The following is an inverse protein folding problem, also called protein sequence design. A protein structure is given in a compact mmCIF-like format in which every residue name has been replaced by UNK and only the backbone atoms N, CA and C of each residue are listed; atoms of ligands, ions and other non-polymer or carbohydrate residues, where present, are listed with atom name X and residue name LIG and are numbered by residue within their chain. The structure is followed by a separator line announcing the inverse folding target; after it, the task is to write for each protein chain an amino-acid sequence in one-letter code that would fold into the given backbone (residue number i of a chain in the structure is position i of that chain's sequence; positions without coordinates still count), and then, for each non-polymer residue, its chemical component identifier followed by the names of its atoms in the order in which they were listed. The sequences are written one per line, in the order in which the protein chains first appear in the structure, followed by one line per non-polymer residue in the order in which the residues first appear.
data_IF_476383166910
#
_entry.id   IF_476383166910
#
_cell.length_a   1.000
_cell.length_b   1.000
_cell.length_c   1.000
_cell.angle_alpha   90.00
_cell.angle_beta   90.00
_cell.angle_gamma   90.00
#
_symmetry.space_group_name_H-M   'P 1'
#
loop_
_entity.id
_entity.type
_entity.pdbx_description
1 polymer ?
#
# COMPACT_ATOMS: atom_id res chain seq x y z
N UNK A 1 -23.00 -31.05 9.15
CA UNK A 1 -22.21 -32.21 9.46
C UNK A 1 -19.99 -31.81 9.68
N UNK A 2 -19.81 -32.02 10.71
CA UNK A 2 -18.85 -31.82 11.39
C UNK A 2 -17.58 -32.34 10.73
N UNK A 3 -16.90 -31.92 9.30
CA UNK A 3 -15.74 -32.67 9.12
C UNK A 3 -14.63 -32.68 9.85
N UNK A 4 -14.22 -33.65 11.13
CA UNK A 4 -13.27 -33.92 11.92
C UNK A 4 -12.25 -34.93 10.88
N UNK A 5 -11.27 -34.91 10.75
CA UNK A 5 -10.27 -35.26 10.03
C UNK A 5 -9.24 -36.08 11.16
N UNK A 6 -10.04 -37.43 10.90
CA UNK A 6 -9.56 -38.47 11.77
C UNK A 6 -7.63 -38.95 11.47
N UNK A 7 -7.18 -38.30 10.74
CA UNK A 7 -5.89 -38.57 9.93
C UNK A 7 -4.82 -37.28 10.75
N UNK A 8 -5.34 -36.47 10.76
CA UNK A 8 -4.62 -35.35 11.43
C UNK A 8 -4.90 -34.87 12.47
N UNK A 9 -6.16 -35.70 12.87
CA UNK A 9 -6.79 -35.46 14.22
C UNK A 9 -6.87 -33.39 14.53
N UNK A 10 -7.33 -33.23 13.26
CA UNK A 10 -7.52 -31.54 13.39
C UNK A 10 -9.27 -31.26 13.24
N UNK A 11 -9.86 -30.39 13.64
CA UNK A 11 -11.20 -30.41 13.48
C UNK A 11 -11.28 -28.50 12.58
N UNK A 12 -11.97 -28.85 11.45
CA UNK A 12 -12.81 -27.76 11.30
C UNK A 12 -13.91 -27.03 11.37
N UNK A 13 -13.37 -25.62 11.57
CA UNK A 13 -14.41 -24.48 12.40
C UNK A 13 -15.37 -24.44 11.14
N UNK A 14 -16.65 -24.49 11.27
CA UNK A 14 -17.38 -24.28 9.75
C UNK A 14 -18.22 -23.06 10.00
N UNK A 15 -18.00 -22.26 11.08
CA UNK A 15 -18.37 -20.82 11.33
C UNK A 15 -17.20 -20.25 10.64
N UNK A 16 -15.96 -20.67 10.65
CA UNK A 16 -14.71 -19.80 10.20
C UNK A 16 -14.40 -19.52 8.77
N UNK A 17 -14.93 -20.89 8.26
CA UNK A 17 -14.47 -21.80 7.29
C UNK A 17 -15.75 -21.00 6.11
N UNK A 18 -14.83 -20.45 5.23
CA UNK A 18 -15.54 -19.86 3.72
C UNK A 18 -15.01 -20.54 2.75
N UNK A 19 -15.93 -21.13 1.32
CA UNK A 19 -15.64 -20.86 0.09
C UNK A 19 -15.86 -20.09 -0.55
N UNK A 20 -14.95 -19.15 -1.44
CA UNK A 20 -15.13 -18.49 -2.21
C UNK A 20 -14.64 -18.72 -3.78
N UNK A 21 -15.36 -19.26 -4.44
CA UNK A 21 -15.20 -19.34 -6.04
C UNK A 21 -14.99 -17.61 -6.60
N UNK A 22 -13.58 -17.87 -7.11
CA UNK A 22 -13.28 -16.69 -7.84
C UNK A 22 -13.92 -16.56 -9.32
N UNK A 23 -13.94 -15.61 -9.88
CA UNK A 23 -14.91 -15.60 -10.94
C UNK A 23 -15.74 -15.76 -11.36
N UNK A 24 -16.67 -16.54 -10.51
CA UNK A 24 -17.83 -16.82 -10.44
C UNK A 24 -19.25 -15.87 -10.29
N UNK A 25 -19.85 -15.54 -10.77
CA UNK A 25 -20.92 -14.62 -10.94
C UNK A 25 -22.41 -15.09 -9.75
N UNK A 26 -22.66 -16.03 -9.44
CA UNK A 26 -22.82 -16.44 -8.27
C UNK A 26 -22.97 -16.48 -6.98
N UNK A 27 -21.39 -16.50 -7.20
CA UNK A 27 -20.93 -15.77 -5.48
C UNK A 27 -20.64 -14.40 -5.40
N UNK A 28 -21.44 -14.66 -3.97
CA UNK A 28 -21.91 -13.40 -3.03
C UNK A 28 -21.19 -13.29 -1.88
N UNK A 29 -20.43 -12.31 -1.56
CA UNK A 29 -19.62 -12.18 -0.38
C UNK A 29 -17.98 -11.85 -0.60
N UNK A 30 -17.28 -11.71 0.51
CA UNK A 30 -16.15 -11.92 0.44
C UNK A 30 -15.19 -12.63 1.46
N UNK A 31 -13.67 -13.03 0.59
CA UNK A 31 -13.37 -13.80 1.85
C UNK A 31 -12.03 -13.03 2.86
N UNK A 32 -12.11 -13.22 3.86
CA UNK A 32 -11.30 -12.93 4.60
C UNK A 32 -9.99 -13.68 5.06
N UNK A 33 -8.90 -12.70 4.22
CA UNK A 33 -7.01 -13.57 4.17
C UNK A 33 -6.31 -12.92 5.26
N UNK A 34 -5.69 -13.16 6.54
CA UNK A 34 -5.22 -12.59 6.82
C UNK A 34 -5.08 -11.21 7.07
N UNK A 35 -6.24 -10.83 7.38
CA UNK A 35 -6.70 -9.54 7.59
C UNK A 35 -7.55 -8.25 6.61
N UNK A 36 -6.74 -8.95 5.38
CA UNK A 36 -7.27 -8.46 3.69
C UNK A 36 -8.57 -9.25 3.42
N UNK A 37 -9.72 -8.21 2.68
CA UNK A 37 -10.92 -8.41 2.63
C UNK A 37 -10.60 -9.03 1.03
N UNK A 38 -10.95 -10.26 0.45
CA UNK A 38 -11.26 -10.11 -1.47
C UNK A 38 -12.36 -10.18 -1.57
N UNK A 39 -12.95 -9.77 -3.02
CA UNK A 39 -14.18 -9.94 -3.38
C UNK A 39 -13.75 -10.72 -4.39
N UNK A 40 -15.06 -11.75 -5.02
CA UNK A 40 -15.04 -12.91 -6.22
C UNK A 40 -14.30 -12.31 -7.23
N UNK A 41 -14.04 -10.81 -7.25
CA UNK A 41 -13.04 -10.37 -8.50
C UNK A 41 -11.82 -10.52 -8.50
N UNK A 42 -11.62 -10.92 -7.47
CA UNK A 42 -9.45 -10.33 -6.68
C UNK A 42 -9.60 -8.88 -6.47
N UNK A 43 -10.88 -7.82 -5.79
CA UNK A 43 -10.95 -6.96 -5.58
C UNK A 43 -10.50 -6.45 -4.00
N UNK A 44 -10.05 -4.96 -4.27
CA UNK A 44 -10.03 -5.15 -2.77
C UNK A 44 -11.29 -3.57 -2.19
N UNK A 45 -12.18 -3.79 -2.31
CA UNK A 45 -13.19 -2.63 -2.37
C UNK A 45 -13.60 -2.67 -0.92
N UNK A 46 -14.17 -3.76 -0.48
CA UNK A 46 -14.60 -3.61 0.98
C UNK A 46 -13.56 -3.92 1.84
N UNK A 47 -12.25 -3.66 1.74
CA UNK A 47 -11.15 -3.97 2.70
C UNK A 47 -10.72 -2.50 3.14
N UNK A 48 -10.89 -2.01 1.56
CA UNK A 48 -10.71 -0.63 1.14
C UNK A 48 -11.71 0.34 2.25
N UNK A 49 -12.64 0.23 2.50
CA UNK A 49 -13.83 0.96 2.70
C UNK A 49 -13.62 0.67 4.23
N UNK A 50 -13.64 -0.61 4.66
CA UNK A 50 -13.14 -1.23 6.05
C UNK A 50 -12.38 -0.41 6.60
N UNK A 51 -10.36 -0.21 5.91
CA UNK A 51 -9.47 0.35 6.33
C UNK A 51 -9.81 1.73 6.50
N UNK A 52 -9.99 2.64 5.84
CA UNK A 52 -11.05 3.80 5.37
C UNK A 52 -12.10 4.35 7.05
N UNK A 53 -12.75 3.49 7.08
CA UNK A 53 -13.49 3.61 8.36
C UNK A 53 -12.64 3.88 9.93
N UNK A 54 -11.84 2.89 10.03
CA UNK A 54 -10.50 2.68 11.03
C UNK A 54 -9.68 3.64 11.27
N UNK A 55 -9.45 4.36 9.79
CA UNK A 55 -8.46 5.81 9.44
C UNK A 55 -9.15 7.10 10.21
N UNK A 56 -10.22 6.92 10.25
CA UNK A 56 -11.32 7.54 10.28
C UNK A 56 -11.82 7.75 12.08
N UNK A 57 -11.58 6.51 12.23
CA UNK A 57 -11.92 6.43 14.15
C UNK A 57 -10.63 6.63 14.54
N UNK A 58 -9.64 6.41 14.34
CA UNK A 58 -8.02 6.72 14.86
C UNK A 58 -7.57 8.08 14.39
N UNK A 59 -8.22 8.59 13.70
CA UNK A 59 -7.94 10.48 13.24
C UNK A 59 -8.82 11.12 14.34
N UNK A 60 -10.01 10.48 14.57
CA UNK A 60 -11.04 11.11 15.76
C UNK A 60 -10.62 10.67 17.38
N UNK A 61 -9.96 9.79 17.38
CA UNK A 61 -9.25 9.51 18.81
C UNK A 61 -7.80 10.62 18.79
N UNK A 62 -7.11 11.01 17.62
CA UNK A 62 -5.99 11.65 17.71
C UNK A 62 -6.19 13.00 18.20
N UNK A 63 -7.65 13.56 17.18
CA UNK A 63 -8.16 14.93 17.33
C UNK A 63 -8.32 15.08 18.98
N UNK A 64 -9.19 13.95 19.66
CA UNK A 64 -9.77 13.89 21.44
C UNK A 64 -8.35 14.20 21.84
N UNK A 65 -6.86 13.29 22.20
CA UNK A 65 -5.72 13.13 22.50
C UNK A 65 -5.14 15.15 22.09
N UNK A 66 -5.65 15.13 20.82
CA UNK A 66 -4.63 16.80 20.54
C UNK A 66 -5.50 17.75 21.65
N UNK A 67 -6.75 17.18 22.08
CA UNK A 67 -6.94 18.52 23.05
C UNK A 67 -6.53 18.15 24.31
N UNK A 68 -5.94 17.25 24.97
CA UNK A 68 -5.13 17.12 26.02
C UNK A 68 -3.43 17.25 26.08
N UNK A 69 -2.62 16.40 25.07
CA UNK A 69 -1.52 16.37 25.07
C UNK A 69 -1.29 17.74 24.06
N UNK A 70 0.13 18.19 24.27
CA UNK A 70 0.42 19.34 23.35
C UNK A 70 0.49 19.08 21.91
N UNK A 71 0.96 19.88 20.97
CA UNK A 71 0.92 19.00 19.48
C UNK A 71 2.33 19.37 19.95
N UNK A 72 3.04 17.90 18.58
CA UNK A 72 4.31 18.23 18.08
C UNK A 72 4.98 17.11 18.62
N UNK A 73 6.01 16.85 18.82
CA UNK A 73 6.67 15.10 18.39
C UNK A 73 6.10 13.96 18.99
N UNK A 74 5.76 14.29 20.29
CA UNK A 74 4.56 12.85 20.73
C UNK A 74 3.49 12.58 19.78
N UNK A 75 2.60 13.54 19.71
CA UNK A 75 1.37 13.23 19.52
C UNK A 75 1.53 12.90 17.70
N UNK A 76 2.66 13.27 16.76
CA UNK A 76 2.89 13.00 15.70
C UNK A 76 3.09 11.31 15.99
N UNK A 77 3.76 11.36 16.50
CA UNK A 77 4.80 9.62 16.45
C UNK A 77 3.18 8.68 17.25
N UNK A 78 2.61 9.47 17.93
CA UNK A 78 1.24 8.71 18.17
C UNK A 78 0.58 8.46 17.28
N UNK A 79 0.22 9.65 16.30
CA UNK A 79 -0.92 9.37 14.83
C UNK A 79 -0.26 8.62 14.01
N UNK A 80 1.21 8.59 13.73
CA UNK A 80 2.18 7.90 12.50
C UNK A 80 2.21 6.22 13.14
N UNK A 81 2.22 6.12 14.25
CA UNK A 81 1.97 5.00 14.77
C UNK A 81 0.65 3.93 14.31
N UNK A 82 -0.35 4.97 14.99
CA UNK A 82 -1.57 4.33 14.78
C UNK A 82 -2.24 4.27 13.47
N UNK A 83 -2.05 5.38 12.93
CA UNK A 83 -2.63 5.55 10.91
C UNK A 83 -1.95 5.15 10.17
N UNK A 84 -0.93 5.64 10.40
CA UNK A 84 0.32 5.36 8.98
C UNK A 84 0.25 3.39 9.13
N UNK A 85 0.98 3.27 10.40
CA UNK A 85 0.87 1.63 11.29
C UNK A 85 -0.30 0.88 10.77
N UNK A 86 -1.59 1.10 10.52
CA UNK A 86 -2.58 0.87 9.89
C UNK A 86 -2.81 0.74 8.15
N UNK A 87 -2.26 1.57 7.99
CA UNK A 87 -2.13 1.79 6.38
C UNK A 87 -0.86 1.22 5.81
N UNK A 88 0.05 0.94 6.32
CA UNK A 88 1.24 -0.10 5.92
C UNK A 88 1.00 -1.38 5.20
N UNK A 89 -0.01 -1.63 6.11
CA UNK A 89 0.01 -3.02 6.34
C UNK A 89 0.32 -3.76 5.26
N UNK A 90 -0.81 -3.48 4.17
CA UNK A 90 -1.59 -4.14 2.82
C UNK A 90 -1.24 -2.89 1.57
N UNK A 91 -1.16 -1.58 2.24
CA UNK A 91 -1.00 -0.97 0.86
C UNK A 91 -0.62 -1.08 -0.41
N UNK A 92 0.76 -1.63 -0.97
CA UNK A 92 1.82 -1.78 -1.92
C UNK A 92 0.60 -3.20 -2.46
N UNK A 93 -0.04 -3.49 -2.31
CA UNK A 93 -0.69 -5.28 -2.56
C UNK A 93 -1.84 -4.58 -2.71
N UNK A 94 -2.50 -4.24 -2.14
CA UNK A 94 -4.12 -3.94 -2.49
C UNK A 94 -4.47 -2.39 -3.17
N UNK A 95 -3.68 -1.82 -3.13
CA UNK A 95 -3.18 0.04 -3.48
C UNK A 95 -2.84 0.02 -4.81
N UNK A 96 -2.98 0.64 -5.91
CA UNK A 96 -2.37 0.69 -6.82
C UNK A 96 -0.92 2.50 -6.81
N UNK A 97 0.05 2.39 -6.98
CA UNK A 97 0.69 3.16 -7.23
C UNK A 97 0.52 4.48 -8.39
N UNK A 98 0.32 5.31 -7.76
CA UNK A 98 0.17 6.39 -9.26
C UNK A 98 1.59 6.89 -9.67
N UNK A 99 1.59 5.46 -10.45
CA UNK A 99 2.92 5.99 -11.66
C UNK A 99 3.38 7.60 -12.33
N UNK A 100 4.57 7.74 -12.50
CA UNK A 100 5.58 9.26 -12.63
C UNK A 100 4.63 9.24 -14.57
N UNK A 101 4.49 8.20 -15.22
CA UNK A 101 4.26 8.44 -16.35
C UNK A 101 2.85 8.43 -17.28
N UNK A 102 1.79 7.62 -16.17
CA UNK A 102 0.49 7.83 -16.47
C UNK A 102 -0.48 7.84 -16.30
N UNK A 103 -0.63 9.63 -16.94
CA UNK A 103 -1.72 10.34 -16.79
C UNK A 103 -3.19 9.63 -16.93
N UNK A 104 -3.20 8.79 -17.78
CA UNK A 104 -4.31 8.47 -18.42
C UNK A 104 -5.34 7.14 -17.67
N UNK A 105 -4.73 6.75 -16.25
CA UNK A 105 -4.65 5.72 -15.18
C UNK A 105 -5.55 6.20 -14.15
N UNK A 106 -5.34 7.76 -13.98
CA UNK A 106 -5.72 8.49 -13.09
C UNK A 106 -7.21 8.12 -12.61
N UNK A 107 -8.33 7.92 -13.23
CA UNK A 107 -9.54 7.53 -13.63
C UNK A 107 -9.87 5.93 -12.86
N UNK A 108 -8.87 4.90 -12.84
CA UNK A 108 -9.48 4.10 -12.27
C UNK A 108 -9.30 3.31 -11.03
N UNK A 109 -8.05 4.36 -10.54
CA UNK A 109 -7.84 4.47 -8.98
C UNK A 109 -8.38 5.71 -8.15
N UNK A 110 -8.40 7.17 -8.50
CA UNK A 110 -8.85 8.29 -8.35
C UNK A 110 -9.63 8.20 -6.83
N UNK A 111 -11.05 7.09 -6.96
CA UNK A 111 -11.98 6.81 -5.43
C UNK A 111 -10.90 6.56 -3.96
N UNK A 112 -10.39 5.52 -4.06
CA UNK A 112 -10.01 4.58 -2.81
C UNK A 112 -8.24 5.75 -2.38
N UNK A 113 -7.74 5.96 -3.18
CA UNK A 113 -6.48 6.54 -2.86
C UNK A 113 -6.74 7.96 -1.92
N UNK A 114 -7.93 8.94 -2.93
CA UNK A 114 -8.24 9.96 -2.28
C UNK A 114 -8.69 9.84 -1.16
N UNK A 115 -9.60 9.25 -1.02
CA UNK A 115 -10.60 9.40 0.38
C UNK A 115 -9.81 9.53 1.20
N UNK A 116 -8.57 8.37 1.41
CA UNK A 116 -7.83 8.24 2.54
C UNK A 116 -6.36 9.27 2.69
N UNK A 117 -6.30 10.00 1.22
CA UNK A 117 -5.52 10.73 1.44
C UNK A 117 -5.99 12.28 1.64
N UNK A 118 -7.43 12.65 2.05
CA UNK A 118 -8.01 13.00 2.52
C UNK A 118 -8.10 13.47 4.23
N UNK A 119 -8.32 11.74 4.48
CA UNK A 119 -7.82 11.50 6.15
C UNK A 119 -6.91 12.10 6.27
N UNK A 120 -5.65 11.74 5.93
CA UNK A 120 -4.19 11.82 6.09
C UNK A 120 -4.17 13.31 6.33
N UNK A 121 -4.79 14.24 5.51
CA UNK A 121 -4.46 15.70 5.38
C UNK A 121 -5.31 15.95 6.67
N UNK A 122 -6.46 15.79 6.74
CA UNK A 122 -7.06 16.15 8.11
C UNK A 122 -6.67 15.70 9.29
N UNK A 123 -5.46 14.66 9.11
CA UNK A 123 -4.56 13.93 10.60
C UNK A 123 -3.83 15.27 10.50
N UNK A 124 -2.94 15.69 9.58
CA UNK A 124 -2.22 16.49 9.57
C UNK A 124 -2.50 18.37 9.94
N UNK A 125 -3.80 18.53 9.45
CA UNK A 125 -4.29 19.51 10.04
C UNK A 125 -4.61 19.51 11.65
N UNK A 126 -5.25 18.69 12.04
CA UNK A 126 -5.06 18.17 13.59
C UNK A 126 -3.77 18.20 14.31
N UNK A 127 -3.09 17.90 13.90
CA UNK A 127 -1.90 17.72 14.29
C UNK A 127 -0.64 19.10 14.14
N UNK A 128 -1.06 19.96 13.07
CA UNK A 128 -0.76 21.21 13.14
C UNK A 128 -0.94 22.47 13.37
N UNK A 129 -2.56 22.30 13.86
CA UNK A 129 -3.80 22.89 14.82
C UNK A 129 -3.86 23.84 13.31
N UNK A 130 -3.76 23.66 12.34
CA UNK A 130 -4.28 24.74 10.87
C UNK A 130 -5.86 24.07 10.86
N UNK A 131 -6.65 25.31 10.04
CA UNK A 131 -7.50 25.04 9.68
C UNK A 131 -7.92 24.72 7.77
N UNK A 132 -8.66 24.33 7.43
CA UNK A 132 -9.17 24.45 5.76
C UNK A 132 -8.54 25.62 5.32
N UNK A 133 -8.86 26.73 5.87
CA UNK A 133 -8.65 28.46 5.81
C UNK A 133 -7.04 28.98 5.48
N UNK A 134 -6.51 27.99 6.16
CA UNK A 134 -5.56 28.76 5.97
C UNK A 134 -3.95 28.40 4.80
N UNK A 135 -4.92 27.66 3.89
CA UNK A 135 -4.54 28.02 2.52
C UNK A 135 -3.13 26.76 2.02
N UNK A 136 -3.03 25.78 2.99
CA UNK A 136 -1.05 25.31 3.21
C UNK A 136 -1.54 24.53 2.21
N UNK A 137 -0.50 24.61 1.51
CA UNK A 137 -0.30 22.65 0.49
C UNK A 137 -0.36 21.99 1.28
N UNK A 138 -0.77 20.66 0.57
CA UNK A 138 -0.97 19.64 0.66
C UNK A 138 0.23 18.92 1.45
N UNK A 139 1.20 18.48 0.74
CA UNK A 139 3.07 18.25 0.82
C UNK A 139 3.20 19.12 1.94
N UNK A 140 3.09 20.32 2.54
CA UNK A 140 3.79 20.66 3.19
C UNK A 140 3.56 20.93 4.73
N UNK A 141 1.68 20.70 4.94
CA UNK A 141 0.87 20.18 6.32
C UNK A 141 1.60 18.90 6.34
N UNK A 142 2.16 17.75 5.28
CA UNK A 142 2.62 16.33 5.74
C UNK A 142 3.81 16.21 6.12
N UNK A 143 4.48 17.27 5.72
CA UNK A 143 5.81 17.51 6.03
C UNK A 143 5.99 17.94 7.48
N UNK A 144 5.84 19.12 7.92
CA UNK A 144 5.49 19.75 9.33
C UNK A 144 5.36 18.34 10.67
N UNK A 145 4.97 17.55 10.17
CA UNK A 145 4.53 16.55 10.63
C UNK A 145 4.52 15.26 10.48
N UNK A 146 5.65 14.85 9.70
CA UNK A 146 6.44 14.09 9.43
C UNK A 146 5.97 12.46 8.73
N UNK A 147 4.50 13.14 8.19
CA UNK A 147 3.54 12.11 7.70
C UNK A 147 3.49 12.40 5.95
N UNK A 148 3.68 10.41 5.75
CA UNK A 148 4.25 10.20 4.17
C UNK A 148 2.59 10.42 3.33
N UNK A 149 2.73 10.30 1.97
CA UNK A 149 0.91 10.84 0.95
C UNK A 149 1.03 9.21 1.15
N UNK A 150 -0.41 8.50 0.88
CA UNK A 150 -0.60 7.14 0.31
C UNK A 150 0.62 6.44 -0.90
N UNK A 151 0.53 7.71 -1.66
CA UNK A 151 1.40 7.21 -2.83
C UNK A 151 2.88 6.86 -2.40
N UNK A 152 3.30 7.74 -1.60
CA UNK A 152 5.00 7.24 -0.99
C UNK A 152 4.82 6.19 0.05
N UNK A 153 3.63 5.33 0.52
CA UNK A 153 3.63 4.54 0.97
C UNK A 153 3.43 3.68 0.39
N UNK A 154 3.22 3.51 -0.51
CA UNK A 154 2.35 2.42 -1.61
C UNK A 154 4.29 1.88 -2.86
N UNK A 155 4.55 3.22 -3.29
CA UNK A 155 5.56 2.87 -4.18
C UNK A 155 7.12 2.67 -3.02
N UNK A 156 6.93 3.32 -1.88
CA UNK A 156 8.22 2.72 -1.03
C UNK A 156 8.37 0.97 -0.56
N UNK A 157 6.97 1.10 -0.45
CA UNK A 157 6.73 -0.80 -0.11
C UNK A 157 6.82 -1.34 -1.07
N UNK A 158 6.59 -0.92 -2.36
CA UNK A 158 7.06 -1.48 -3.53
C UNK A 158 7.94 -1.59 -4.04
N UNK A 159 8.67 -0.71 -3.79
CA UNK A 159 10.18 -1.07 -4.36
C UNK A 159 11.20 -1.83 -3.17
N UNK A 160 10.85 -1.69 -2.07
CA UNK A 160 11.51 -2.75 -1.17
C UNK A 160 11.12 -4.15 -1.59
N UNK A 161 9.53 -4.43 -2.30
CA UNK A 161 9.95 -5.82 -2.65
C UNK A 161 10.40 -6.35 -3.89
N UNK A 162 10.20 -5.07 -4.73
CA UNK A 162 10.68 -5.72 -5.97
C UNK A 162 12.59 -5.78 -5.89
N UNK A 163 12.75 -4.83 -5.23
CA UNK A 163 14.62 -5.62 -4.70
C UNK A 163 14.48 -6.89 -4.03
N UNK A 164 13.91 -7.01 -2.97
CA UNK A 164 13.97 -8.65 -3.02
C UNK A 164 13.90 -9.32 -3.81
N UNK A 165 12.50 -9.50 -4.21
CA UNK A 165 12.22 -10.70 -5.43
C UNK A 165 13.34 -10.68 -6.24
N UNK A 166 13.93 -9.38 -6.62
CA UNK A 166 15.01 -9.50 -8.16
C UNK A 166 17.00 -10.02 -7.09
N UNK A 167 16.75 -9.78 -5.81
CA UNK A 167 17.95 -10.32 -4.85
C UNK A 167 18.35 -11.62 -4.46
N UNK A 168 17.03 -11.81 -3.89
CA UNK A 168 17.03 -13.21 -3.39
C UNK A 168 15.78 -14.27 -4.30
N UNK A 169 16.27 -14.59 -5.63
CA UNK A 169 15.39 -16.34 -6.13
C UNK A 169 14.42 -16.84 -5.04
N UNK A 170 15.05 -17.14 -3.96
CA UNK A 170 14.28 -17.94 -2.77
C UNK A 170 12.79 -17.81 -2.25
N UNK A 171 12.64 -16.21 -2.18
CA UNK A 171 11.97 -14.68 -2.43
C UNK A 171 10.33 -15.18 -2.33
N UNK A 172 9.61 -15.75 -1.76
CA UNK A 172 8.08 -16.02 -1.91
C UNK A 172 7.09 -15.72 -3.54
N UNK A 173 7.79 -14.43 -3.55
CA UNK A 173 7.13 -13.27 -4.84
C UNK A 173 8.30 -13.21 -5.95
N UNK A 174 9.28 -14.28 -5.99
CA UNK A 174 10.26 -14.22 -7.22
C UNK A 174 9.63 -14.28 -8.35
N UNK A 175 8.47 -14.97 -8.60
CA UNK A 175 7.87 -15.29 -9.89
C UNK A 175 7.05 -14.39 -9.96
N UNK A 176 6.80 -13.04 -9.55
CA UNK A 176 5.75 -12.01 -9.52
C UNK A 176 6.28 -11.14 -10.11
N UNK A 177 7.49 -10.97 -11.12
CA UNK A 177 9.03 -10.11 -11.70
C UNK A 177 9.55 -10.94 -12.41
N UNK A 178 9.28 -10.93 -13.83
CA UNK A 178 9.71 -11.58 -14.69
C UNK A 178 10.64 -10.37 -15.74
N UNK A 179 12.18 -11.26 -16.13
CA UNK A 179 13.07 -10.42 -16.91
C UNK A 179 12.16 -10.45 -18.44
N UNK A 180 12.68 -9.40 -19.09
CA UNK A 180 12.16 -9.07 -20.37
C UNK A 180 13.03 -9.98 -21.10
N UNK A 181 12.58 -10.47 -22.46
CA UNK A 181 13.65 -10.64 -23.70
C UNK A 181 14.69 -10.26 -24.04
N UNK A 182 15.78 -11.05 -23.78
CA UNK A 182 17.20 -10.65 -24.20
C UNK A 182 17.15 -9.34 -25.28
N UNK A 183 16.50 -10.22 -26.31
CA UNK A 183 16.36 -8.57 -27.51
C UNK A 183 15.59 -7.55 -27.45
N UNK A 184 15.12 -7.19 -26.27
CA UNK A 184 14.88 -6.31 -25.86
C UNK A 184 15.71 -5.10 -25.33
N UNK A 185 15.48 -3.76 -25.78
CA UNK A 185 16.68 -2.76 -24.57
C UNK A 185 15.70 -2.65 -23.31
N UNK A 186 14.79 -3.15 -22.93
CA UNK A 186 14.48 -3.78 -21.58
C UNK A 186 15.54 -4.81 -20.93
N UNK A 187 15.93 -5.34 -21.66
CA UNK A 187 17.09 -6.72 -21.05
C UNK A 187 18.11 -6.04 -20.46
N UNK A 188 18.28 -5.43 -21.37
CA UNK A 188 19.85 -4.37 -21.63
C UNK A 188 19.75 -3.38 -20.39
N UNK A 189 18.40 -3.11 -19.51
CA UNK A 189 18.82 -2.45 -18.82
C UNK A 189 18.65 -3.05 -17.52
N UNK A 190 18.43 -4.15 -17.39
CA UNK A 190 18.11 -4.99 -16.19
C UNK A 190 16.13 -4.36 -15.86
N UNK A 191 15.94 -4.09 -16.82
CA UNK A 191 13.99 -4.22 -16.57
C UNK A 191 13.19 -5.71 -16.01
N UNK A 192 12.25 -5.30 -15.12
CA UNK A 192 11.50 -6.93 -14.95
C UNK A 192 9.96 -5.93 -15.39
N UNK A 193 9.15 -6.82 -15.86
CA UNK A 193 7.61 -7.27 -15.93
C UNK A 193 6.79 -7.34 -15.12
N UNK A 194 5.78 -7.33 -14.57
CA UNK A 194 4.82 -8.14 -13.80
C UNK A 194 4.82 -9.27 -14.34
N UNK A 195 4.23 -10.43 -14.01
CA UNK A 195 4.33 -11.72 -14.71
C UNK A 195 2.69 -11.73 -14.47
N UNK A 196 1.66 -11.24 -13.77
CA UNK A 196 -0.01 -10.94 -14.12
C UNK A 196 -0.23 -9.48 -14.44
N UNK A 197 -0.95 -9.26 -15.27
CA UNK A 197 -1.56 -8.13 -16.05
C UNK A 197 -2.78 -8.03 -14.95
N UNK A 198 -2.80 -8.65 -13.78
CA UNK A 198 -4.04 -8.51 -12.92
C UNK A 198 -3.52 -8.08 -11.29
N UNK A 199 -2.52 -8.56 -10.87
CA UNK A 199 -2.11 -8.54 -9.89
C UNK A 199 -1.44 -6.88 -9.64
N UNK A 200 -1.82 -6.56 -8.74
CA UNK A 200 -1.28 -4.92 -8.35
C UNK A 200 -0.45 -4.63 -7.64
N UNK A 201 -0.07 -5.88 -6.96
CA UNK A 201 1.58 -6.31 -5.90
C UNK A 201 2.34 -6.15 -7.44
N UNK A 202 2.57 -7.32 -8.08
CA UNK A 202 3.43 -7.67 -9.30
C UNK A 202 3.81 -6.18 -10.38
N UNK A 203 2.57 -5.60 -10.45
CA UNK A 203 2.54 -4.19 -11.17
C UNK A 203 3.26 -2.71 -10.80
N UNK A 204 2.95 -2.76 -9.51
CA UNK A 204 3.83 -1.76 -8.88
C UNK A 204 5.37 -2.00 -8.29
N UNK A 205 5.40 -3.31 -8.37
CA UNK A 205 6.91 -3.91 -8.25
C UNK A 205 7.44 -3.54 -9.75
N UNK A 206 7.27 -3.92 -10.67
CA UNK A 206 7.65 -3.57 -11.61
C UNK A 206 7.44 -2.14 -12.09
N UNK A 207 6.94 -1.02 -11.91
CA UNK A 207 6.80 0.29 -12.01
C UNK A 207 7.84 0.69 -10.99
N UNK A 208 7.80 0.21 -9.92
CA UNK A 208 8.77 0.95 -9.05
C UNK A 208 10.34 0.96 -9.03
N UNK A 209 10.69 -0.81 -9.84
CA UNK A 209 11.86 -1.72 -10.41
C UNK A 209 12.59 -0.72 -11.50
N UNK A 210 11.58 -0.02 -12.72
CA UNK A 210 11.75 0.44 -13.74
C UNK A 210 12.04 1.67 -13.75
N UNK A 211 11.39 2.50 -12.84
CA UNK A 211 11.36 3.87 -11.94
C UNK A 211 12.86 4.09 -11.15
N UNK A 212 13.30 3.64 -10.62
CA UNK A 212 14.69 3.62 -9.91
C UNK A 212 16.01 2.95 -10.27
N UNK A 213 16.65 3.44 -11.58
CA UNK A 213 18.16 2.95 -11.62
C UNK A 213 18.96 2.77 -10.08
N UNK A 214 19.22 3.62 -8.50
CA UNK A 214 19.54 3.65 -7.97
C UNK A 214 19.20 2.40 -6.47
N UNK A 215 18.07 2.57 -6.81
CA UNK A 215 17.20 0.85 -6.28
C UNK A 215 18.40 -0.38 -7.56
N UNK A 216 17.98 -0.56 -7.96
CA UNK A 216 18.67 -1.83 -9.02
C UNK A 216 20.36 -1.49 -8.40
N UNK A 217 20.72 -0.83 -8.51
CA UNK A 217 22.34 -0.96 -8.50
C UNK A 217 22.73 -1.62 -6.36
N UNK A 218 21.84 -0.99 -5.72
CA UNK A 218 21.80 -1.18 -4.63
C UNK A 218 22.50 -2.39 -3.99
N UNK A 219 23.30 -2.64 -3.26
CA UNK A 219 23.78 -3.99 -2.82
C UNK A 219 23.42 -4.52 -1.49
N UNK A 220 23.20 -3.23 -0.50
CA UNK A 220 22.46 -3.79 0.85
C UNK A 220 21.00 -3.62 0.67
N UNK A 221 20.66 -4.12 2.06
CA UNK A 221 19.01 -3.82 2.43
C UNK A 221 18.83 -2.67 3.08
N UNK A 222 20.22 -2.28 3.07
CA UNK A 222 19.67 -0.41 3.79
C UNK A 222 19.72 0.42 3.05
N UNK A 223 20.73 -0.10 2.08
CA UNK A 223 20.81 1.45 0.44
C UNK A 223 19.48 1.33 -0.37
N UNK A 224 18.72 -0.24 -0.43
CA UNK A 224 17.61 -0.41 -0.82
C UNK A 224 16.50 0.72 0.06
N UNK A 225 16.57 0.27 0.86
CA UNK A 225 15.43 1.32 2.07
C UNK A 225 15.58 2.36 1.74
N UNK A 226 17.30 3.06 1.66
CA UNK A 226 16.80 4.46 1.70
C UNK A 226 16.47 4.85 -0.16
N UNK A 227 17.05 4.16 -1.20
CA UNK A 227 16.56 4.68 -2.74
C UNK A 227 15.19 4.11 -2.55
N UNK A 228 14.42 3.43 -1.79
CA UNK A 228 12.97 3.27 -1.62
C UNK A 228 12.17 4.15 -1.52
N UNK A 229 13.16 4.86 0.12
CA UNK A 229 12.38 6.13 0.46
C UNK A 229 12.47 7.18 -0.20
N UNK A 230 13.56 7.73 -1.17
CA UNK A 230 13.97 8.65 -2.12
C UNK A 230 12.72 8.67 -3.26
N UNK A 231 12.59 7.28 -3.64
CA UNK A 231 11.42 7.28 -4.74
C UNK A 231 10.01 7.31 -4.19
N UNK A 232 9.72 7.21 -2.93
CA UNK A 232 8.21 7.39 -2.38
C UNK A 232 8.39 8.87 -2.96
N UNK A 233 9.50 9.43 -1.56
CA UNK A 233 9.04 10.89 -2.15
C UNK A 233 8.97 11.61 -3.53
N UNK A 234 9.93 11.03 -4.11
CA UNK A 234 9.78 11.74 -5.57
C UNK A 234 8.54 11.55 -6.44
N UNK A 235 7.88 10.29 -5.93
CA UNK A 235 6.00 9.89 -6.09
C UNK A 235 4.94 10.70 -5.63
N UNK A 236 5.22 11.36 -4.94
CA UNK A 236 4.25 12.71 -3.62
C UNK A 236 4.33 13.66 -5.03
N UNK A 237 4.83 14.11 -5.79
CA UNK A 237 4.70 15.31 -6.75
C UNK A 237 3.34 14.60 -7.72
N UNK A 238 3.37 13.73 -7.88
CA UNK A 238 2.32 13.57 -8.77
C UNK A 238 0.60 13.39 -8.15
N UNK A 239 0.65 13.79 -6.70
CA UNK A 239 -1.02 14.12 -6.19
C UNK A 239 -0.78 15.37 -6.46
N UNK A 240 -0.35 16.50 -6.33
CA UNK A 240 0.06 17.59 -6.36
C UNK A 240 -0.51 18.68 -8.04
#
# INVERSE_FOLDING_TARGET
MVEYSRDNALHLNVEKTQILHLMNPQTIGTLGLLGVEIDRNGAFGTHHANVLNELRRRTGAIRRLASVLPRGKLLNEIARALVIGKLNVCAWVTRRSQGYQDQSRRELGAGDNAAVQVILNDLARTLNGVRRSDRIRASDLLDRCGLPTVNEVVTSQSAMAAWKVSNDPTFPLAELLVGHDERTRGAALNLKKASTSRSVAAKNMADAWSSSPDLRDAQTLVEARQHAKILGRRARGADS
#
